data_IF_117298963659
#
_entry.id   IF_117298963659
#
_cell.length_a   1.000
_cell.length_b   1.000
_cell.length_c   1.000
_cell.angle_alpha   90.00
_cell.angle_beta   90.00
_cell.angle_gamma   90.00
#
_symmetry.space_group_name_H-M   'P 1'
#
loop_
_entity.id
_entity.type
_entity.pdbx_description
1 polymer ?
#
# COMPACT_ATOMS: atom_id res chain seq x y z
N UNK A 1 -1.40 4.18 17.93
CA UNK A 1 -0.99 2.59 17.73
C UNK A 1 -1.54 2.40 15.95
N UNK A 2 -1.00 1.15 16.01
CA UNK A 2 -1.25 0.20 14.66
C UNK A 2 -2.80 0.09 14.74
N UNK A 3 -3.74 0.07 14.24
CA UNK A 3 -5.01 -0.44 13.60
C UNK A 3 -4.83 -1.65 13.00
N UNK A 4 -4.16 -1.70 12.07
CA UNK A 4 -4.03 -3.42 11.18
C UNK A 4 -3.11 -2.60 10.01
N UNK A 5 -3.16 -3.70 8.82
CA UNK A 5 -2.14 -3.44 7.86
C UNK A 5 -2.44 -4.53 6.34
N UNK A 6 -2.44 -4.11 5.38
CA UNK A 6 -2.50 -4.93 3.90
C UNK A 6 -1.31 -5.06 3.42
N UNK A 7 -1.15 -6.05 3.27
CA UNK A 7 -0.26 -6.58 2.26
C UNK A 7 -0.32 -6.77 1.25
N UNK A 8 0.83 -6.27 0.29
CA UNK A 8 0.41 -6.36 -1.27
C UNK A 8 1.65 -6.42 -2.20
N UNK A 9 1.62 -7.02 -3.67
CA UNK A 9 2.14 -6.44 -4.60
C UNK A 9 2.03 -4.79 -5.01
N UNK A 10 3.26 -3.85 -5.62
CA UNK A 10 2.69 -2.53 -6.34
C UNK A 10 2.34 -3.15 -7.68
N UNK A 11 1.56 -2.94 -8.62
CA UNK A 11 1.02 -3.17 -9.90
C UNK A 11 0.95 -2.17 -10.31
N UNK A 12 1.02 -1.95 -12.14
CA UNK A 12 0.94 -0.67 -12.66
C UNK A 12 -0.49 -0.24 -12.65
N UNK A 13 -1.24 -1.04 -13.12
CA UNK A 13 -3.00 -1.36 -13.54
C UNK A 13 -3.28 -0.92 -11.82
N UNK A 14 -3.74 0.08 -11.09
CA UNK A 14 -4.80 0.68 -10.57
C UNK A 14 -4.65 0.41 -8.96
N UNK A 15 -4.63 1.38 -8.03
CA UNK A 15 -4.55 1.10 -6.55
C UNK A 15 -5.94 1.29 -5.95
N UNK A 16 -6.94 1.01 -6.64
CA UNK A 16 -8.50 1.32 -6.43
C UNK A 16 -8.56 1.76 -5.27
N UNK A 17 -7.98 3.22 -5.21
CA UNK A 17 -8.60 4.45 -4.55
C UNK A 17 -8.10 3.99 -2.92
N UNK A 18 -6.78 3.34 -2.78
CA UNK A 18 -6.26 2.45 -1.44
C UNK A 18 -5.34 3.17 -1.04
N UNK A 19 -4.18 3.86 -1.84
CA UNK A 19 -3.01 4.24 -1.63
C UNK A 19 -2.00 5.02 -2.65
N UNK A 20 -1.93 6.30 -2.86
CA UNK A 20 -0.83 6.30 -3.63
C UNK A 20 0.56 6.00 -3.41
N UNK A 21 1.01 5.11 -4.31
CA UNK A 21 2.75 4.47 -4.19
C UNK A 21 3.56 4.74 -5.19
N UNK A 22 4.58 5.60 -4.61
CA UNK A 22 6.01 5.82 -5.73
C UNK A 22 5.81 4.82 -6.80
N UNK A 23 6.16 5.38 -8.21
CA UNK A 23 6.37 4.14 -9.05
C UNK A 23 7.59 3.41 -9.06
N UNK A 24 8.45 4.22 -8.24
CA UNK A 24 10.06 3.35 -8.08
C UNK A 24 9.78 1.98 -6.64
N UNK A 25 8.13 2.02 -6.51
CA UNK A 25 8.23 0.50 -5.99
C UNK A 25 7.00 -0.81 -6.53
N UNK A 26 6.93 -0.30 -7.73
CA UNK A 26 6.02 -0.96 -9.11
C UNK A 26 7.12 -2.48 -8.76
N UNK A 27 6.29 -3.47 -8.81
CA UNK A 27 6.56 -4.72 -8.50
C UNK A 27 7.29 -4.88 -7.34
N UNK A 28 7.32 -4.21 -6.22
CA UNK A 28 7.83 -4.97 -4.79
C UNK A 28 6.57 -4.97 -3.76
N UNK A 29 6.57 -5.89 -3.09
CA UNK A 29 5.76 -6.06 -1.86
C UNK A 29 5.71 -5.01 -0.94
N UNK A 30 4.96 -4.69 -0.37
CA UNK A 30 4.74 -3.53 0.86
C UNK A 30 3.10 -3.65 1.62
N UNK A 31 3.93 -3.02 2.64
CA UNK A 31 2.28 -3.10 3.77
C UNK A 31 2.04 -1.68 3.39
N UNK A 32 0.63 -1.26 3.80
CA UNK A 32 -0.08 0.02 4.08
C UNK A 32 -0.41 -0.36 5.30
N UNK A 33 0.20 0.40 6.52
CA UNK A 33 -0.18 0.61 7.74
C UNK A 33 -1.42 1.25 8.04
N UNK A 34 -2.53 1.17 8.86
CA UNK A 34 -3.61 1.76 9.11
C UNK A 34 -3.23 2.37 10.47
N UNK A 35 -3.51 3.77 10.99
CA UNK A 35 -3.29 4.62 12.31
C UNK A 35 -4.15 4.45 13.31
N UNK A 36 -4.45 3.91 14.53
CA UNK A 36 -5.75 4.96 15.13
C UNK A 36 -5.65 6.24 14.99
N UNK A 37 -6.76 6.96 15.20
CA UNK A 37 -6.90 8.41 15.32
C UNK A 37 -6.33 8.74 16.60
#
# INVERSE_FOLDING_TARGET
>A
EVEGFLERIITPIGTSAKADVPKRYLGKRVYVIILKN
#
